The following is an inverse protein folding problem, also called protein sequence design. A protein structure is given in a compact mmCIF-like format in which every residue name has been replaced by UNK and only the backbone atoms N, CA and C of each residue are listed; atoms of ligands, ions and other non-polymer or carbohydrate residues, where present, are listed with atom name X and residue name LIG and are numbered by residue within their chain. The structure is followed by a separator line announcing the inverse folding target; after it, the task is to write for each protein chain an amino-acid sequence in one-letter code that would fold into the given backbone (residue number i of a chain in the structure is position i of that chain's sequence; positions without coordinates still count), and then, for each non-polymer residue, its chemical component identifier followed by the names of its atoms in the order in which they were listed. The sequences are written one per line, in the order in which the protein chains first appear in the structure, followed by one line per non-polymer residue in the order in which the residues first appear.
data_IF_700874362898
#
_entry.id   IF_700874362898
#
_cell.length_a   1.000
_cell.length_b   1.000
_cell.length_c   1.000
_cell.angle_alpha   90.00
_cell.angle_beta   90.00
_cell.angle_gamma   90.00
#
_symmetry.space_group_name_H-M   'P 1'
#
loop_
_entity.id
_entity.type
_entity.pdbx_description
1 polymer ?
#
# COMPACT_ATOMS: atom_id res chain seq x y z
N UNK A 1 -14.67 -40.89 8.60
CA UNK A 1 -13.90 -40.12 9.50
C UNK A 1 -13.11 -39.42 8.73
N UNK A 2 -13.54 -38.28 8.75
CA UNK A 2 -13.28 -37.08 7.88
C UNK A 2 -12.27 -36.19 9.27
N UNK A 3 -10.98 -35.73 9.01
CA UNK A 3 -10.97 -35.05 10.00
C UNK A 3 -10.95 -33.15 9.77
N UNK A 4 -11.52 -32.24 10.40
CA UNK A 4 -11.72 -31.25 10.09
C UNK A 4 -10.51 -30.24 10.73
N UNK A 5 -9.72 -29.85 9.37
CA UNK A 5 -8.67 -28.88 10.08
C UNK A 5 -9.28 -27.46 9.94
N UNK A 6 -8.95 -26.89 11.24
CA UNK A 6 -9.16 -25.85 11.62
C UNK A 6 -8.20 -24.76 11.06
N UNK A 7 -8.32 -23.95 10.47
CA UNK A 7 -7.31 -22.91 10.24
C UNK A 7 -7.69 -21.68 10.93
N UNK A 8 -6.44 -21.40 12.03
CA UNK A 8 -6.55 -20.14 12.89
C UNK A 8 -5.98 -19.18 12.55
N UNK A 9 -6.36 -17.98 12.03
CA UNK A 9 -6.01 -17.12 11.87
C UNK A 9 -5.34 -15.90 12.61
N UNK A 10 -4.17 -15.76 12.19
CA UNK A 10 -2.55 -15.63 13.34
C UNK A 10 -3.57 -13.58 13.15
N UNK A 11 -3.33 -12.98 14.29
CA UNK A 11 -3.92 -11.40 14.00
C UNK A 11 -2.58 -10.79 14.07
N UNK A 12 -1.95 -9.99 13.29
CA UNK A 12 -1.17 -9.27 12.91
C UNK A 12 -1.25 -8.09 14.07
N UNK A 13 -0.48 -7.99 15.08
CA UNK A 13 -0.44 -7.01 15.53
C UNK A 13 0.19 -5.64 15.44
N UNK A 14 -0.25 -4.32 15.36
CA UNK A 14 0.47 -3.27 15.00
C UNK A 14 1.12 -2.84 15.70
N UNK A 15 2.60 -2.72 15.59
CA UNK A 15 3.51 -2.15 16.39
C UNK A 15 3.21 -0.50 16.08
N UNK A 16 2.41 0.22 17.15
CA UNK A 16 2.46 1.27 17.58
C UNK A 16 3.66 1.99 17.93
N UNK A 17 4.41 2.43 17.50
CA UNK A 17 5.63 3.75 17.79
C UNK A 17 5.43 4.56 18.24
N UNK A 18 5.23 4.91 19.18
CA UNK A 18 5.30 6.38 19.46
C UNK A 18 6.47 7.73 19.30
N UNK A 19 6.28 8.61 18.62
CA UNK A 19 7.94 9.22 18.58
C UNK A 19 7.03 10.67 18.76
N UNK A 20 6.87 11.35 19.47
CA UNK A 20 6.20 12.30 19.98
C UNK A 20 7.84 13.33 19.91
N UNK A 21 7.91 14.65 19.26
CA UNK A 21 8.43 15.83 19.21
C UNK A 21 8.00 16.79 18.62
N UNK A 22 6.99 17.19 19.22
CA UNK A 22 6.11 18.71 18.43
C UNK A 22 7.04 19.94 18.81
N UNK A 23 8.21 20.09 18.00
CA UNK A 23 8.72 20.88 18.00
C UNK A 23 8.35 22.37 17.08
N UNK A 24 8.38 23.63 17.85
CA UNK A 24 7.78 24.86 17.17
C UNK A 24 7.95 24.62 15.57
N UNK A 25 6.95 24.40 14.78
CA UNK A 25 7.43 24.67 13.38
C UNK A 25 7.07 26.24 13.45
N UNK A 26 8.16 26.67 12.35
CA UNK A 26 8.36 28.09 11.90
C UNK A 26 8.04 27.83 10.49
N UNK A 27 7.57 29.00 9.85
CA UNK A 27 7.04 29.28 8.42
C UNK A 27 7.84 30.51 7.60
N UNK A 28 8.73 30.43 7.46
CA UNK A 28 8.95 32.03 6.37
C UNK A 28 7.97 32.05 5.02
N UNK A 29 7.68 33.36 4.91
CA UNK A 29 6.63 33.64 4.16
C UNK A 29 7.42 34.29 2.62
N UNK A 30 7.00 34.53 1.97
CA UNK A 30 6.94 34.96 0.25
C UNK A 30 7.09 36.54 0.67
N UNK A 31 7.78 37.24 0.06
CA UNK A 31 8.46 38.84 -0.16
C UNK A 31 7.08 39.58 -0.39
N UNK A 32 6.75 40.52 0.62
CA UNK A 32 5.77 41.34 0.56
C UNK A 32 4.16 40.62 1.10
N UNK A 33 4.05 39.85 1.48
CA UNK A 33 3.01 39.49 2.71
C UNK A 33 3.60 39.10 3.76
N UNK A 34 2.71 38.95 5.28
CA UNK A 34 2.42 39.35 6.38
C UNK A 34 1.99 38.02 7.28
N UNK A 35 2.17 37.63 8.12
CA UNK A 35 1.52 36.54 9.16
C UNK A 35 -0.28 37.09 9.44
N UNK A 36 -0.36 37.96 9.63
CA UNK A 36 -1.46 38.39 9.35
C UNK A 36 -3.00 37.98 7.94
N UNK A 37 -2.06 38.16 7.47
CA UNK A 37 -2.71 37.54 5.59
C UNK A 37 -3.02 36.06 5.53
N UNK A 38 -2.32 35.58 6.51
CA UNK A 38 -1.98 33.61 6.52
C UNK A 38 -3.09 33.40 7.42
N UNK A 39 -3.47 34.40 9.05
CA UNK A 39 -3.61 33.63 10.29
C UNK A 39 -2.85 33.07 11.05
N UNK A 40 -1.54 34.00 10.86
CA UNK A 40 -0.77 32.65 11.63
C UNK A 40 -0.04 33.76 12.53
N UNK A 41 0.00 33.34 13.87
CA UNK A 41 0.81 34.01 15.03
C UNK A 41 2.01 34.38 14.93
N UNK A 42 2.62 35.69 14.68
CA UNK A 42 4.20 36.39 14.51
C UNK A 42 4.81 35.85 15.80
N UNK A 43 6.07 35.56 15.34
CA UNK A 43 7.22 35.13 16.09
C UNK A 43 6.97 36.27 17.50
N UNK A 44 7.22 36.02 18.85
CA UNK A 44 6.77 36.69 19.82
C UNK A 44 8.25 37.30 20.87
N UNK A 45 9.29 36.61 20.54
CA UNK A 45 10.19 37.34 21.00
C UNK A 45 11.61 37.20 20.44
N UNK A 46 12.46 38.31 20.86
CA UNK A 46 13.61 38.20 20.21
C UNK A 46 14.13 36.74 20.17
N UNK A 47 14.82 36.65 21.15
CA UNK A 47 15.92 34.94 21.29
C UNK A 47 14.91 34.09 20.11
N UNK A 48 13.45 34.04 20.23
CA UNK A 48 12.59 33.04 19.50
C UNK A 48 13.04 32.96 17.66
N UNK A 49 13.32 34.49 17.56
CA UNK A 49 13.31 34.71 16.18
C UNK A 49 14.76 34.24 15.51
N UNK A 50 15.88 34.58 16.76
CA UNK A 50 16.87 34.64 16.62
C UNK A 50 17.64 33.46 16.26
N UNK A 51 16.90 32.88 17.45
CA UNK A 51 17.12 30.96 17.51
C UNK A 51 16.71 30.22 16.84
N UNK A 52 15.23 29.60 17.38
CA UNK A 52 14.79 28.55 16.81
C UNK A 52 14.28 28.70 15.71
N UNK A 53 12.96 30.28 15.45
CA UNK A 53 12.99 30.11 13.95
C UNK A 53 13.62 30.32 12.75
N UNK A 54 15.13 31.28 13.25
CA UNK A 54 15.96 31.31 11.79
C UNK A 54 16.69 30.02 11.69
N UNK A 55 16.69 28.98 12.37
CA UNK A 55 17.16 27.63 12.36
C UNK A 55 16.20 26.58 11.28
N UNK A 56 15.08 26.98 12.05
CA UNK A 56 13.81 26.24 11.70
C UNK A 56 13.38 26.72 9.86
N UNK A 57 13.45 27.51 9.87
CA UNK A 57 13.54 28.14 8.10
C UNK A 57 14.43 28.18 7.22
N UNK A 58 16.41 27.49 8.10
CA UNK A 58 17.28 26.93 7.31
C UNK A 58 17.86 28.45 6.78
N UNK A 59 17.50 29.10 7.52
CA UNK A 59 18.44 30.90 7.17
C UNK A 59 19.90 30.71 8.16
N UNK A 60 20.98 30.28 7.35
CA UNK A 60 22.21 30.05 7.93
C UNK A 60 22.90 31.59 7.59
N UNK A 61 23.44 32.12 8.59
CA UNK A 61 24.46 32.70 9.33
C UNK A 61 23.60 34.38 8.45
N UNK A 62 22.48 35.19 8.98
CA UNK A 62 22.10 36.16 8.46
C UNK A 62 23.06 37.21 9.66
N UNK A 63 23.26 38.37 9.41
CA UNK A 63 23.50 39.50 10.17
C UNK A 63 22.55 39.61 11.57
N UNK A 64 22.26 39.72 12.54
CA UNK A 64 20.88 40.06 13.57
C UNK A 64 21.04 41.15 13.99
N UNK A 65 19.58 41.66 13.50
CA UNK A 65 19.28 43.06 14.05
C UNK A 65 18.53 42.89 14.65
N UNK A 66 18.16 44.11 16.02
CA UNK A 66 16.83 44.81 15.99
C UNK A 66 16.39 46.35 15.98
N UNK A 67 15.61 46.37 15.18
CA UNK A 67 15.41 47.69 14.95
C UNK A 67 13.70 48.02 15.33
N UNK A 68 13.37 48.66 16.72
CA UNK A 68 12.07 49.24 17.18
C UNK A 68 11.49 50.62 16.50
N UNK A 69 10.10 50.04 16.26
CA UNK A 69 9.26 51.40 15.52
C UNK A 69 9.20 50.97 14.05
N UNK A 70 9.61 50.40 13.19
CA UNK A 70 9.47 50.20 12.08
C UNK A 70 7.98 49.70 11.88
N UNK A 71 7.19 49.41 12.36
CA UNK A 71 6.09 49.23 11.04
C UNK A 71 5.32 47.99 11.31
N UNK A 72 6.22 46.94 12.02
CA UNK A 72 5.80 45.54 12.27
C UNK A 72 6.15 44.85 13.81
N UNK A 73 5.90 44.15 14.06
CA UNK A 73 6.05 43.01 14.95
C UNK A 73 6.40 42.03 14.59
N UNK A 74 7.82 41.29 15.70
CA UNK A 74 7.89 40.07 15.25
C UNK A 74 9.12 39.94 14.37
N UNK A 75 9.39 38.88 13.47
CA UNK A 75 10.71 37.85 13.08
C UNK A 75 10.49 38.23 11.34
N UNK A 76 11.54 39.21 10.54
CA UNK A 76 11.47 39.06 9.15
C UNK A 76 12.77 38.97 8.86
N UNK A 77 13.01 38.12 7.79
CA UNK A 77 14.72 38.49 6.88
C UNK A 77 14.63 39.28 5.56
N UNK A 78 15.32 40.32 5.72
CA UNK A 78 15.84 41.07 4.53
C UNK A 78 16.60 40.69 3.85
N UNK A 79 15.51 40.00 2.50
CA UNK A 79 16.49 38.99 1.30
C UNK A 79 17.49 39.74 0.86
N UNK A 80 17.12 41.20 0.60
CA UNK A 80 18.30 42.26 -0.09
C UNK A 80 19.51 42.37 0.21
N UNK A 81 19.56 42.56 2.17
CA UNK A 81 20.28 43.01 2.78
C UNK A 81 21.07 41.21 3.55
N UNK A 82 20.28 40.18 3.62
CA UNK A 82 20.27 39.31 4.24
C UNK A 82 20.70 39.27 5.62
N UNK A 83 19.31 39.94 6.04
CA UNK A 83 19.66 40.54 7.62
C UNK A 83 18.33 40.40 8.10
N UNK A 84 18.95 39.31 9.15
CA UNK A 84 17.14 39.09 10.43
C UNK A 84 16.87 40.02 10.81
N UNK A 85 15.97 40.66 10.85
CA UNK A 85 15.47 41.83 11.63
C UNK A 85 14.40 41.29 12.86
N UNK A 86 14.68 41.81 13.74
CA UNK A 86 13.23 41.38 15.07
C UNK A 86 12.93 42.46 15.09
N UNK A 87 11.44 43.18 15.04
CA UNK A 87 10.80 44.57 16.08
C UNK A 87 9.61 44.28 16.55
N UNK A 88 10.12 45.45 17.74
CA UNK A 88 8.81 45.41 18.46
C UNK A 88 8.03 46.89 18.03
N UNK A 89 6.65 47.32 17.70
CA UNK A 89 6.30 48.62 17.59
C UNK A 89 5.18 48.61 18.10
N UNK A 90 4.88 49.79 19.37
CA UNK A 90 3.82 49.50 20.53
C UNK A 90 2.14 49.46 19.91
N UNK A 91 2.87 50.13 18.81
CA UNK A 91 1.48 50.80 18.07
C UNK A 91 1.44 50.06 16.97
N UNK A 92 1.66 49.55 16.44
CA UNK A 92 1.74 48.30 15.41
C UNK A 92 0.72 47.16 15.72
N UNK A 93 -0.55 47.12 15.15
CA UNK A 93 -1.39 45.80 15.38
C UNK A 93 -1.47 44.62 13.79
N UNK A 94 -1.02 43.65 13.94
CA UNK A 94 -1.10 42.70 13.00
C UNK A 94 -1.68 43.58 11.54
N UNK A 95 -3.05 43.74 11.71
CA UNK A 95 -3.37 43.88 10.54
C UNK A 95 -2.94 45.46 9.68
N UNK A 96 -2.34 46.29 10.87
CA UNK A 96 -1.50 47.42 10.35
C UNK A 96 -0.03 47.11 10.23
N UNK A 97 0.67 46.01 10.11
CA UNK A 97 2.32 45.69 9.50
C UNK A 97 2.15 45.61 8.44
N UNK A 98 3.41 46.92 8.22
CA UNK A 98 4.31 46.61 6.88
C UNK A 98 4.07 45.83 6.06
N UNK A 99 3.74 45.46 4.41
CA UNK A 99 4.47 44.43 3.92
C UNK A 99 5.34 44.95 2.51
N UNK A 100 6.20 44.92 2.89
CA UNK A 100 7.57 45.36 1.80
C UNK A 100 8.08 44.26 1.13
N UNK A 101 8.36 44.64 -0.23
CA UNK A 101 8.55 43.31 -0.53
C UNK A 101 10.15 43.12 -1.08
N UNK A 102 10.76 43.37 0.01
CA UNK A 102 12.34 42.93 0.66
C UNK A 102 12.20 42.30 1.70
N UNK A 103 11.04 41.84 2.46
CA UNK A 103 11.11 41.69 3.74
C UNK A 103 10.44 40.42 3.48
N UNK A 104 10.94 39.35 3.90
CA UNK A 104 9.83 37.71 4.16
C UNK A 104 9.83 37.57 5.70
N UNK A 105 8.37 37.93 6.10
CA UNK A 105 8.18 36.76 7.52
C UNK A 105 8.59 35.99 7.66
N UNK A 106 8.73 35.98 9.16
CA UNK A 106 8.80 34.42 9.79
C UNK A 106 7.63 34.42 11.12
N UNK A 107 7.30 33.20 10.46
CA UNK A 107 5.80 33.41 11.77
C UNK A 107 5.89 31.94 12.67
N UNK A 108 4.89 31.89 13.27
CA UNK A 108 4.79 30.57 13.80
C UNK A 108 3.70 29.33 13.26
N UNK A 109 5.00 28.28 12.38
CA UNK A 109 4.60 28.12 11.43
C UNK A 109 3.08 26.82 12.03
N UNK A 110 2.11 26.67 10.82
CA UNK A 110 0.93 25.97 11.08
C UNK A 110 1.58 24.35 11.25
N UNK A 111 1.46 23.71 12.36
CA UNK A 111 1.40 22.06 12.94
C UNK A 111 1.14 21.20 12.02
N UNK A 112 2.21 20.93 10.92
CA UNK A 112 2.04 20.06 10.36
C UNK A 112 2.43 18.54 10.78
N UNK A 113 1.24 17.89 11.13
CA UNK A 113 1.21 16.54 11.62
C UNK A 113 1.61 15.21 10.23
N UNK A 114 2.55 15.60 10.01
CA UNK A 114 2.68 14.30 8.85
C UNK A 114 3.50 12.88 9.73
N UNK A 115 2.30 12.12 9.13
CA UNK A 115 2.03 10.30 9.52
C UNK A 115 2.36 9.78 8.52
N UNK A 116 2.93 8.70 8.75
CA UNK A 116 3.28 7.36 7.85
C UNK A 116 2.16 6.76 8.15
N UNK A 117 1.45 5.90 6.87
CA UNK A 117 0.71 4.86 7.19
C UNK A 117 1.84 3.55 6.23
N UNK A 118 1.44 2.43 6.79
CA UNK A 118 1.81 1.29 5.91
C UNK A 118 0.39 0.41 5.32
N UNK A 119 0.66 0.28 4.32
CA UNK A 119 -0.37 -0.86 3.57
C UNK A 119 -0.10 -2.29 3.35
N UNK A 120 -0.05 -3.17 3.43
CA UNK A 120 0.05 -4.65 2.95
C UNK A 120 -0.78 -5.10 1.80
N UNK A 121 -0.79 -5.11 0.83
CA UNK A 121 -2.01 -6.34 0.14
C UNK A 121 -1.16 -6.34 -1.33
N UNK A 122 -1.43 -7.64 -1.49
CA UNK A 122 -1.59 -8.61 -2.96
C UNK A 122 -1.43 -10.18 -2.80
N UNK A 123 -2.53 -10.51 -2.97
CA UNK A 123 -2.58 -11.89 -2.41
C UNK A 123 -2.64 -12.69 -3.96
N UNK A 124 -1.60 -13.00 -4.68
CA UNK A 124 -1.50 -14.07 -5.93
C UNK A 124 -2.19 -15.88 -5.95
N UNK A 125 -2.71 -15.76 -6.45
CA UNK A 125 -3.42 -17.45 -6.15
C UNK A 125 -3.00 -18.21 -7.46
N UNK A 126 -2.40 -18.67 -7.60
CA UNK A 126 -2.35 -20.10 -8.60
C UNK A 126 -2.70 -21.03 -8.66
N UNK A 127 -3.36 -21.57 -9.74
CA UNK A 127 -4.10 -22.69 -9.89
C UNK A 127 -2.97 -23.63 -10.83
N UNK A 128 -2.58 -24.56 -10.21
CA UNK A 128 -1.65 -25.78 -11.29
C UNK A 128 -2.58 -26.71 -11.15
N UNK A 129 -3.20 -27.20 -12.42
CA UNK A 129 -3.69 -28.81 -12.48
C UNK A 129 -2.07 -29.83 -13.02
N UNK A 130 -2.01 -30.71 -12.22
CA UNK A 130 -1.37 -31.75 -12.74
C UNK A 130 -1.78 -33.13 -13.56
N UNK A 131 -0.86 -33.14 -14.72
CA UNK A 131 -1.63 -34.09 -15.59
C UNK A 131 -2.83 -34.91 -15.53
N UNK A 132 -3.51 -35.08 -16.91
CA UNK A 132 -3.87 -36.38 -16.34
C UNK A 132 -4.06 -37.92 -16.72
N UNK A 133 -2.24 -37.97 -16.47
CA UNK A 133 -1.88 -39.50 -16.45
C UNK A 133 -0.56 -39.21 -15.41
N UNK A 134 -0.85 -40.44 -14.80
CA UNK A 134 0.55 -40.69 -13.41
C UNK A 134 0.90 -41.68 -13.76
N UNK A 135 2.52 -41.66 -13.16
CA UNK A 135 3.35 -42.53 -13.57
C UNK A 135 3.71 -43.61 -12.07
N UNK A 136 3.06 -44.73 -11.26
CA UNK A 136 3.02 -45.23 -10.79
C UNK A 136 4.85 -45.57 -10.51
N UNK A 137 5.40 -45.49 -9.14
CA UNK A 137 6.28 -46.28 -8.82
C UNK A 137 6.44 -47.84 -9.60
N UNK A 138 7.83 -48.94 -9.25
CA UNK A 138 7.52 -50.18 -8.99
C UNK A 138 6.92 -50.73 -8.52
N UNK A 139 6.34 -52.00 -8.41
CA UNK A 139 5.44 -53.05 -7.77
C UNK A 139 3.93 -52.34 -7.94
N UNK A 140 3.55 -51.13 -8.37
CA UNK A 140 1.92 -50.38 -7.76
C UNK A 140 1.58 -50.55 -9.27
N UNK A 141 0.33 -50.70 -8.79
CA UNK A 141 -0.47 -50.93 -9.93
C UNK A 141 -2.21 -49.52 -10.10
N UNK A 142 -2.61 -49.17 -11.07
CA UNK A 142 -3.64 -48.44 -10.78
C UNK A 142 -5.02 -48.89 -10.09
N UNK A 143 -5.30 -49.96 -10.02
CA UNK A 143 -5.86 -50.13 -8.93
C UNK A 143 -5.85 -50.23 -7.60
N UNK A 144 -4.37 -50.70 -7.09
CA UNK A 144 -3.95 -50.25 -5.84
C UNK A 144 -4.25 -48.49 -5.23
N UNK A 145 -3.92 -47.84 -6.39
CA UNK A 145 -4.15 -46.31 -5.70
C UNK A 145 -5.82 -45.99 -6.49
N UNK A 146 -6.89 -47.09 -6.80
CA UNK A 146 -8.53 -46.63 -6.97
C UNK A 146 -8.33 -45.59 -8.12
N UNK A 147 -7.37 -46.11 -9.53
CA UNK A 147 -7.12 -45.38 -10.45
C UNK A 147 -6.99 -45.94 -11.85
N UNK A 148 -8.16 -45.74 -12.50
CA UNK A 148 -8.40 -46.48 -13.64
C UNK A 148 -7.02 -46.37 -15.15
N UNK A 149 -7.22 -47.63 -15.37
CA UNK A 149 -5.76 -48.07 -16.14
C UNK A 149 -6.38 -47.19 -17.29
N UNK A 150 -5.14 -46.73 -18.06
CA UNK A 150 -5.31 -46.09 -19.62
C UNK A 150 -5.47 -46.77 -20.71
N UNK A 151 -6.57 -46.67 -21.14
CA UNK A 151 -7.99 -47.62 -21.84
C UNK A 151 -7.79 -47.60 -23.31
N UNK A 152 -6.73 -47.33 -24.02
CA UNK A 152 -6.35 -47.69 -25.12
C UNK A 152 -5.01 -47.39 -25.81
N UNK A 153 -4.37 -47.98 -26.78
CA UNK A 153 -2.48 -47.88 -26.99
C UNK A 153 -2.19 -46.46 -27.66
N UNK A 154 -3.39 -45.49 -28.09
CA UNK A 154 -2.69 -44.24 -28.18
C UNK A 154 -2.55 -43.14 -27.15
N UNK A 155 -3.98 -43.23 -26.40
CA UNK A 155 -3.26 -42.84 -24.72
C UNK A 155 -2.43 -43.12 -24.36
N UNK A 156 -1.87 -44.21 -24.68
CA UNK A 156 -0.57 -44.68 -23.53
C UNK A 156 0.68 -44.03 -24.72
N UNK A 157 0.86 -44.10 -25.47
CA UNK A 157 1.98 -43.86 -26.83
C UNK A 157 2.25 -42.37 -26.98
N UNK A 158 1.04 -41.91 -27.47
CA UNK A 158 0.87 -40.77 -27.83
C UNK A 158 0.57 -39.30 -26.75
N UNK A 159 -0.26 -39.94 -25.59
CA UNK A 159 -0.84 -38.67 -24.91
C UNK A 159 0.31 -38.66 -23.68
N UNK A 160 0.29 -40.39 -22.65
CA UNK A 160 0.58 -40.15 -21.70
C UNK A 160 2.32 -40.65 -21.53
N UNK A 161 2.63 -40.92 -22.23
CA UNK A 161 4.32 -41.06 -22.71
C UNK A 161 5.20 -39.92 -22.53
N UNK A 162 4.52 -38.90 -23.03
CA UNK A 162 5.00 -37.54 -23.41
C UNK A 162 4.92 -36.64 -21.93
N UNK A 163 3.58 -36.65 -21.24
CA UNK A 163 3.22 -36.43 -20.05
C UNK A 163 4.00 -36.83 -18.57
N UNK A 164 4.29 -37.69 -18.39
CA UNK A 164 5.30 -38.56 -17.42
C UNK A 164 7.11 -38.62 -17.96
N UNK A 165 7.51 -38.21 -18.82
CA UNK A 165 8.20 -37.73 -19.01
C UNK A 165 9.14 -38.83 -19.61
N UNK A 166 8.54 -39.55 -20.76
CA UNK A 166 8.95 -41.25 -21.26
C UNK A 166 9.18 -40.44 -22.48
N UNK A 167 9.41 -39.21 -22.92
CA UNK A 167 9.27 -38.75 -24.62
C UNK A 167 10.88 -39.38 -24.97
N UNK A 168 10.01 -39.91 -26.39
CA UNK A 168 11.51 -40.77 -26.89
C UNK A 168 12.24 -42.59 -26.05
N UNK A 169 10.92 -42.96 -25.43
CA UNK A 169 11.36 -44.21 -25.29
C UNK A 169 10.79 -45.32 -26.54
N UNK A 170 11.26 -46.38 -26.56
CA UNK A 170 10.60 -47.12 -27.79
C UNK A 170 8.89 -47.64 -27.03
N UNK A 171 8.22 -47.63 -28.11
CA UNK A 171 6.70 -47.86 -27.62
C UNK A 171 6.40 -49.77 -28.33
N UNK A 172 6.03 -50.62 -27.30
CA UNK A 172 5.51 -51.88 -27.57
C UNK A 172 4.31 -52.30 -27.34
N UNK A 173 3.19 -52.85 -28.19
CA UNK A 173 2.03 -53.50 -27.97
C UNK A 173 2.48 -54.97 -27.56
N UNK A 174 2.15 -55.19 -26.55
CA UNK A 174 2.12 -56.65 -26.02
C UNK A 174 0.45 -57.40 -25.32
N UNK A 175 -0.28 -57.81 -26.18
CA UNK A 175 -1.21 -58.60 -25.84
C UNK A 175 -1.35 -60.19 -25.50
N UNK A 176 -2.27 -60.82 -24.60
CA UNK A 176 -2.31 -61.52 -23.96
C UNK A 176 -1.32 -61.86 -23.03
N UNK A 177 -0.31 -60.98 -22.46
CA UNK A 177 0.56 -61.25 -21.62
C UNK A 177 0.63 -61.15 -20.31
N UNK A 178 -0.63 -61.17 -19.91
CA UNK A 178 -0.58 -61.28 -18.14
C UNK A 178 -1.41 -59.92 -17.55
N UNK A 179 -1.14 -58.81 -18.32
CA UNK A 179 -1.85 -57.43 -17.85
C UNK A 179 -2.17 -56.90 -18.89
N UNK A 180 -3.40 -55.83 -18.48
CA UNK A 180 -4.32 -55.04 -19.60
C UNK A 180 -3.83 -53.61 -18.87
N UNK A 181 -3.47 -52.50 -19.61
CA UNK A 181 -3.40 -51.24 -19.21
C UNK A 181 -1.66 -50.62 -20.14
N UNK A 182 -1.35 -49.69 -19.49
CA UNK A 182 -0.25 -48.97 -20.02
C UNK A 182 1.03 -49.26 -18.96
N UNK A 183 2.20 -49.77 -19.59
CA UNK A 183 3.29 -49.82 -17.99
C UNK A 183 4.89 -49.27 -18.62
N UNK A 184 5.39 -49.04 -18.20
CA UNK A 184 6.89 -48.73 -18.65
C UNK A 184 7.78 -49.78 -17.71
N UNK A 185 8.63 -50.59 -18.78
CA UNK A 185 9.65 -51.33 -18.31
C UNK A 185 10.91 -50.42 -18.00
N UNK A 186 11.27 -50.66 -16.68
CA UNK A 186 12.49 -49.30 -16.78
C UNK A 186 13.67 -50.16 -16.71
N UNK A 187 13.88 -51.85 -16.88
CA UNK A 187 15.17 -52.86 -17.01
C UNK A 187 15.41 -52.43 -18.81
N UNK A 188 14.07 -52.21 -19.33
CA UNK A 188 14.44 -52.09 -20.82
C UNK A 188 14.07 -51.25 -21.57
N UNK A 189 13.93 -50.14 -20.73
CA UNK A 189 13.28 -48.61 -21.43
C UNK A 189 12.88 -48.84 -22.30
N UNK A 190 11.21 -49.48 -22.02
CA UNK A 190 10.73 -49.29 -22.66
C UNK A 190 9.30 -49.16 -22.46
N UNK A 191 8.22 -48.43 -23.40
CA UNK A 191 7.17 -48.54 -22.67
C UNK A 191 6.09 -49.43 -23.41
N UNK A 192 5.28 -49.94 -22.65
CA UNK A 192 4.42 -51.59 -23.35
C UNK A 192 2.72 -50.91 -23.19
N UNK A 193 1.98 -51.42 -24.10
CA UNK A 193 1.01 -51.47 -24.13
C UNK A 193 0.07 -52.64 -24.32
N UNK A 194 -0.64 -53.84 -23.49
CA UNK A 194 -1.06 -54.55 -23.58
C UNK A 194 -2.52 -54.82 -23.34
N UNK A 195 -3.21 -55.94 -23.81
CA UNK A 195 -4.44 -56.18 -23.06
C UNK A 195 -4.74 -58.21 -23.13
N UNK A 196 -4.89 -58.31 -21.79
CA UNK A 196 -5.25 -59.69 -21.84
C UNK A 196 -6.71 -59.87 -21.52
N UNK A 197 -7.46 -60.37 -22.69
CA UNK A 197 -8.72 -61.59 -22.46
C UNK A 197 -8.87 -61.96 -21.24
N UNK A 198 -10.22 -61.73 -20.17
CA UNK A 198 -10.68 -62.49 -18.99
C UNK A 198 -9.62 -62.34 -17.90
N UNK A 199 -8.26 -61.14 -17.67
CA UNK A 199 -7.96 -60.38 -16.58
C UNK A 199 -8.82 -59.68 -16.31
N UNK A 200 -8.68 -59.58 -15.25
CA UNK A 200 -9.97 -58.23 -14.74
C UNK A 200 -8.21 -57.19 -13.91
N UNK A 201 -8.07 -56.19 -13.82
CA UNK A 201 -7.43 -54.88 -13.69
C UNK A 201 -7.01 -55.22 -12.59
N UNK A 202 -7.61 -55.41 -11.82
CA UNK A 202 -6.78 -56.06 -9.98
C UNK A 202 -6.44 -57.38 -10.27
N UNK A 203 -6.15 -58.29 -11.57
CA UNK A 203 -5.21 -59.41 -11.43
C UNK A 203 -4.19 -59.03 -11.93
N UNK A 204 -3.91 -57.76 -12.74
CA UNK A 204 -2.93 -57.45 -13.36
C UNK A 204 -1.14 -57.75 -12.23
N UNK A 205 -0.54 -58.00 -13.17
CA UNK A 205 1.04 -58.26 -12.47
C UNK A 205 1.39 -57.02 -11.87
N UNK A 206 2.43 -57.51 -11.12
CA UNK A 206 3.20 -56.35 -9.83
C UNK A 206 4.53 -57.29 -10.30
N UNK A 207 5.80 -56.26 -10.67
CA UNK A 207 6.87 -56.21 -10.99
C UNK A 207 8.01 -55.43 -10.22
N UNK A 208 9.17 -55.73 -9.83
CA UNK A 208 9.50 -54.30 -9.58
C UNK A 208 10.33 -53.72 -10.76
N UNK A 209 10.13 -54.09 -11.86
CA UNK A 209 10.60 -53.49 -13.14
C UNK A 209 9.41 -52.73 -14.01
N UNK A 210 8.64 -52.97 -13.84
CA UNK A 210 7.42 -52.34 -13.98
C UNK A 210 6.79 -51.03 -13.22
N UNK A 211 6.43 -50.14 -13.89
CA UNK A 211 5.82 -48.57 -13.40
C UNK A 211 4.61 -48.66 -14.29
N UNK A 212 3.32 -49.24 -13.66
CA UNK A 212 2.41 -48.40 -14.43
C UNK A 212 2.19 -47.21 -14.79
N UNK A 213 1.36 -46.81 -16.05
CA UNK A 213 1.07 -45.59 -16.12
C UNK A 213 -0.43 -45.14 -16.21
N UNK A 214 -1.21 -44.72 -15.19
CA UNK A 214 -2.64 -44.63 -15.07
C UNK A 214 -3.36 -43.52 -15.27
N UNK A 215 -4.43 -43.19 -15.44
CA UNK A 215 -5.35 -42.22 -15.90
C UNK A 215 -5.24 -40.95 -14.71
N UNK A 216 -4.56 -40.31 -14.25
CA UNK A 216 -4.14 -39.21 -13.42
C UNK A 216 -5.47 -38.84 -12.51
N UNK A 217 -5.77 -38.91 -11.64
CA UNK A 217 -7.18 -37.85 -10.41
C UNK A 217 -6.29 -37.24 -10.68
N UNK A 218 -6.87 -35.65 -11.53
CA UNK A 218 -6.69 -34.51 -11.74
C UNK A 218 -6.30 -33.57 -10.48
N UNK A 219 -5.27 -33.46 -9.82
CA UNK A 219 -4.96 -33.19 -8.14
C UNK A 219 -5.22 -31.51 -8.78
N UNK A 220 -5.76 -31.03 -8.53
CA UNK A 220 -5.83 -29.02 -8.40
C UNK A 220 -4.86 -28.98 -6.39
N UNK A 221 -3.78 -28.29 -7.36
CA UNK A 221 -2.69 -27.86 -6.01
C UNK A 221 -2.89 -26.48 -6.33
N UNK A 222 -3.65 -25.62 -5.51
CA UNK A 222 -3.60 -24.16 -4.73
C UNK A 222 -2.67 -23.89 -4.47
N UNK A 223 -1.78 -23.09 -5.12
CA UNK A 223 -0.61 -22.05 -4.31
C UNK A 223 -0.70 -20.73 -3.90
N UNK A 224 -0.99 -20.18 -2.75
CA UNK A 224 -1.19 -18.70 -2.47
C UNK A 224 -0.02 -18.65 -2.19
N UNK A 225 0.69 -17.38 -3.00
CA UNK A 225 1.70 -16.59 -2.74
C UNK A 225 1.44 -15.25 -2.14
N UNK A 226 1.65 -15.06 -0.92
CA UNK A 226 1.43 -13.89 -0.76
C UNK A 226 2.44 -12.37 -0.86
N UNK A 227 2.59 -11.83 -1.99
CA UNK A 227 3.46 -11.11 -1.80
C UNK A 227 3.17 -9.14 -1.51
N UNK A 228 4.03 -9.00 -0.18
CA UNK A 228 3.97 -8.06 0.42
C UNK A 228 4.11 -6.53 -0.46
N UNK A 229 3.98 -6.20 -0.92
CA UNK A 229 4.61 -5.04 -1.59
C UNK A 229 4.26 -3.92 -0.30
N UNK A 230 5.31 -3.53 0.17
CA UNK A 230 4.93 -2.37 1.11
C UNK A 230 4.94 -1.08 0.60
N UNK A 231 3.84 -0.18 0.32
CA UNK A 231 3.57 1.64 -0.05
C UNK A 231 3.44 1.79 0.97
N UNK A 232 4.75 3.00 1.56
CA UNK A 232 4.46 4.23 2.23
C UNK A 232 3.83 4.83 1.67
N UNK A 233 2.98 5.93 2.50
CA UNK A 233 2.00 6.44 2.13
C UNK A 233 1.68 7.70 3.24
N UNK A 234 2.12 8.98 2.82
CA UNK A 234 2.15 10.23 4.19
C UNK A 234 0.97 10.69 3.91
N UNK A 235 0.40 10.88 4.68
CA UNK A 235 -0.90 11.84 5.04
C UNK A 235 -0.80 13.01 5.87
N UNK A 236 -1.32 13.93 5.54
CA UNK A 236 -1.05 15.35 6.03
C UNK A 236 -2.93 15.79 6.82
N UNK A 237 -2.49 16.37 7.59
CA UNK A 237 -3.69 16.79 8.10
C UNK A 237 -3.21 18.81 7.90
N UNK A 238 -4.40 19.17 7.70
CA UNK A 238 -4.12 20.36 7.18
C UNK A 238 -5.14 21.75 8.15
N UNK A 239 -4.86 22.84 8.92
CA UNK A 239 -5.45 23.92 9.55
C UNK A 239 -6.80 23.49 8.87
N UNK A 240 -7.83 24.16 10.05
CA UNK A 240 -9.08 24.43 9.26
C UNK A 240 -9.59 25.78 8.37
N UNK A 241 -10.49 25.30 7.30
CA UNK A 241 -10.13 26.37 6.42
C UNK A 241 -8.76 26.03 5.11
N UNK A 242 -8.28 25.45 5.48
CA UNK A 242 -7.30 25.11 4.32
C UNK A 242 -7.58 24.14 3.07
N UNK A 243 -7.54 23.94 2.38
CA UNK A 243 -7.73 23.03 0.96
C UNK A 243 -6.45 22.36 0.49
N UNK A 244 -6.54 21.06 0.38
CA UNK A 244 -5.32 20.51 -0.23
C UNK A 244 -4.56 21.25 -1.71
N UNK A 245 -5.39 21.45 -2.53
CA UNK A 245 -5.22 22.41 -3.66
C UNK A 245 -4.40 23.42 -3.42
N UNK A 246 -4.74 23.90 -2.28
CA UNK A 246 -4.01 25.58 -1.85
C UNK A 246 -2.70 25.40 -1.99
N UNK A 247 -2.36 24.19 -1.59
CA UNK A 247 -1.17 23.96 -1.09
C UNK A 247 -0.60 22.77 -2.12
N UNK A 248 -1.18 22.93 -3.06
CA UNK A 248 -0.72 21.60 -4.43
C UNK A 248 -0.38 20.41 -4.00
N UNK A 249 -1.14 19.84 -2.70
CA UNK A 249 -1.03 18.17 -2.42
C UNK A 249 -2.36 17.61 -3.00
N UNK A 250 -2.40 16.45 -3.41
CA UNK A 250 -3.40 15.75 -3.65
C UNK A 250 -4.24 15.55 -2.53
N UNK A 251 -5.85 15.68 -2.93
CA UNK A 251 -6.60 14.93 -2.17
C UNK A 251 -7.00 13.35 -2.02
N UNK A 252 -6.95 13.06 -0.65
CA UNK A 252 -6.95 11.54 -0.64
C UNK A 252 -8.04 10.96 -1.72
N UNK A 253 -7.45 10.22 -2.44
CA UNK A 253 -8.38 9.75 -3.88
C UNK A 253 -9.55 8.92 -3.92
N UNK A 254 -9.97 8.04 -2.20
CA UNK A 254 -11.28 7.31 -2.29
C UNK A 254 -11.39 7.19 -0.63
N UNK A 255 -12.62 7.05 -0.41
CA UNK A 255 -13.59 6.95 0.68
C UNK A 255 -12.40 5.67 1.74
N UNK A 256 -11.83 4.43 1.23
CA UNK A 256 -11.34 3.42 2.08
C UNK A 256 -9.69 4.32 1.87
N UNK A 257 -9.19 4.76 1.97
CA UNK A 257 -7.79 5.11 1.89
C UNK A 257 -8.18 6.76 2.90
N UNK A 258 -9.32 7.53 2.83
CA UNK A 258 -9.78 8.26 4.06
C UNK A 258 -10.01 7.55 5.14
N UNK A 259 -10.57 6.66 5.38
CA UNK A 259 -11.23 5.50 6.71
C UNK A 259 -10.44 4.97 7.61
N UNK A 260 -9.41 4.46 6.58
CA UNK A 260 -8.74 3.52 7.12
C UNK A 260 -6.91 3.89 7.32
N UNK A 261 -6.66 4.62 5.66
CA UNK A 261 -4.99 4.77 5.73
C UNK A 261 -5.00 5.91 6.70
N UNK A 262 -5.60 7.20 5.92
CA UNK A 262 -5.60 8.73 6.83
C UNK A 262 -6.09 9.01 7.96
N UNK A 263 -7.07 8.42 8.66
CA UNK A 263 -7.60 7.80 9.50
C UNK A 263 -6.76 7.55 10.50
N UNK A 264 -5.88 6.67 10.55
CA UNK A 264 -5.04 5.87 11.66
C UNK A 264 -3.90 6.98 10.82
N UNK A 265 -2.93 7.48 10.02
CA UNK A 265 -2.12 7.87 9.92
C UNK A 265 -2.16 9.77 10.92
N UNK A 266 -3.44 10.15 10.99
CA UNK A 266 -3.91 11.60 11.76
C UNK A 266 -4.35 11.57 12.46
N UNK A 267 -4.28 10.28 13.44
CA UNK A 267 -4.88 10.14 15.14
C UNK A 267 -6.64 10.54 14.97
N UNK A 268 -7.09 9.67 13.63
CA UNK A 268 -8.55 10.17 13.29
C UNK A 268 -9.39 8.60 14.16
N UNK A 269 -8.66 7.20 13.73
CA UNK A 269 -9.15 6.19 13.40
C UNK A 269 -10.66 5.93 14.74
N UNK A 270 -10.29 6.39 15.77
CA UNK A 270 -11.83 6.61 16.63
C UNK A 270 -12.73 7.48 16.18
N UNK A 271 -12.75 8.68 15.47
CA UNK A 271 -13.96 9.39 15.04
C UNK A 271 -14.56 8.50 14.31
N UNK A 272 -16.08 9.36 14.08
CA UNK A 272 -17.44 8.72 13.38
C UNK A 272 -17.03 9.08 12.46
N UNK A 273 -17.43 8.02 11.37
CA UNK A 273 -17.15 8.36 9.48
C UNK A 273 -18.39 8.42 9.21
N UNK A 274 -18.44 9.23 8.01
CA UNK A 274 -19.99 9.82 7.35
C UNK A 274 -19.37 10.10 5.86
N UNK A 275 -20.06 9.36 4.69
CA UNK A 275 -19.91 9.61 3.53
C UNK A 275 -20.62 10.45 2.77
N UNK A 276 -20.71 11.57 2.70
CA UNK A 276 -21.32 13.10 1.70
C UNK A 276 -21.31 13.70 0.79
N UNK A 277 -21.74 13.14 -0.62
CA UNK A 277 -21.86 13.46 -1.64
C UNK A 277 -22.77 14.70 -2.36
N UNK A 278 -22.75 15.74 -1.18
CA UNK A 278 -23.41 16.81 -1.83
C UNK A 278 -22.99 18.02 -0.79
N UNK A 279 -21.85 18.34 -0.33
CA UNK A 279 -21.47 19.43 0.61
C UNK A 279 -20.88 20.34 0.03
N UNK A 280 -20.15 19.92 -1.39
CA UNK A 280 -19.65 20.85 -2.47
C UNK A 280 -18.36 20.63 -1.91
N UNK A 281 -17.73 19.46 -1.43
CA UNK A 281 -16.14 19.26 -1.25
C UNK A 281 -15.74 18.19 -1.80
N UNK A 282 -14.62 17.38 -2.83
CA UNK A 282 -14.24 16.78 -2.35
C UNK A 282 -12.74 16.09 -1.79
N UNK A 283 -13.30 14.89 -1.16
CA UNK A 283 -11.86 14.04 -0.27
C UNK A 283 -12.21 13.92 0.82
N UNK A 284 -10.92 13.73 1.49
CA UNK A 284 -11.30 13.41 3.22
C UNK A 284 -10.98 14.83 4.19
N UNK A 285 -12.10 15.04 4.83
CA UNK A 285 -12.26 16.17 5.93
C UNK A 285 -12.59 15.59 7.45
N UNK A 286 -11.65 16.59 8.08
CA UNK A 286 -11.79 16.31 9.73
C UNK A 286 -13.10 17.95 10.35
N UNK A 287 -14.25 17.32 10.29
CA UNK A 287 -15.00 18.37 10.84
C UNK A 287 -14.58 18.25 12.91
N UNK A 288 -13.64 20.02 13.08
CA UNK A 288 -13.45 19.92 14.19
C UNK A 288 -14.45 19.93 15.42
N UNK A 289 -15.82 20.84 14.69
CA UNK A 289 -17.09 20.91 15.46
C UNK A 289 -17.66 19.93 15.61
N UNK A 290 -17.92 18.78 15.08
CA UNK A 290 -18.84 17.95 15.06
C UNK A 290 -18.42 16.68 15.54
N UNK A 291 -16.53 17.02 15.97
CA UNK A 291 -15.94 15.40 15.62
C UNK A 291 -16.26 14.10 14.57
N UNK A 292 -16.65 14.35 13.65
CA UNK A 292 -16.64 13.57 12.45
C UNK A 292 -15.50 13.36 11.19
N UNK A 293 -15.03 12.42 10.88
CA UNK A 293 -14.42 12.54 9.52
C UNK A 293 -15.43 11.87 8.56
N UNK A 294 -14.91 12.48 7.58
CA UNK A 294 -15.82 12.96 6.34
C UNK A 294 -15.00 12.49 5.23
N UNK A 295 -15.70 11.41 4.61
CA UNK A 295 -15.42 11.68 3.11
C UNK A 295 -16.45 11.95 1.90
N UNK A 296 -16.35 12.60 1.05
CA UNK A 296 -17.03 13.49 -0.04
C UNK A 296 -16.39 13.05 -1.10
N UNK A 297 -17.71 13.18 -2.64
CA UNK A 297 -17.56 13.20 -3.64
C UNK A 297 -18.74 13.64 -3.81
N UNK A 298 -18.78 15.25 -4.26
CA UNK A 298 -19.02 16.16 -5.24
C UNK A 298 -19.32 16.07 -6.19
N UNK A 299 -20.57 15.66 -7.02
CA UNK A 299 -20.44 15.74 -8.91
C UNK A 299 -20.19 17.01 -8.89
N UNK A 300 -19.53 17.39 -10.45
CA UNK A 300 -18.98 18.52 -10.60
C UNK A 300 -18.27 19.56 -9.66
N UNK A 301 -17.39 18.96 -8.67
CA UNK A 301 -16.70 19.48 -7.32
C UNK A 301 -15.18 19.04 -8.03
N UNK A 302 -14.35 19.74 -8.25
CA UNK A 302 -12.82 19.35 -8.47
C UNK A 302 -12.22 20.05 -7.54
N UNK A 303 -10.91 19.09 -6.94
CA UNK A 303 -10.07 19.85 -6.27
C UNK A 303 -10.02 21.12 -5.98
N UNK A 304 -9.95 21.92 -7.43
CA UNK A 304 -9.73 23.25 -7.32
C UNK A 304 -11.15 24.05 -6.97
N UNK A 305 -12.23 23.85 -7.10
CA UNK A 305 -13.85 23.95 -6.73
C UNK A 305 -14.30 23.75 -5.49
N UNK A 306 -13.57 22.64 -4.92
CA UNK A 306 -13.67 22.20 -3.18
C UNK A 306 -13.97 23.91 -2.11
N UNK A 307 -15.23 23.65 -1.78
CA UNK A 307 -15.38 24.86 -1.09
C UNK A 307 -14.48 24.62 0.60
N UNK A 308 -13.66 25.71 1.02
CA UNK A 308 -12.96 25.78 2.00
C UNK A 308 -13.80 26.36 3.42
N UNK A 309 -14.01 25.25 4.16
CA UNK A 309 -14.97 25.43 5.35
C UNK A 309 -14.03 25.76 6.91
N UNK A 310 -14.39 27.01 7.25
CA UNK A 310 -13.59 27.41 8.44
C UNK A 310 -13.34 26.25 9.74
N UNK A 311 -14.36 25.51 9.69
CA UNK A 311 -14.24 24.15 10.56
C UNK A 311 -13.65 22.65 10.43
N UNK A 312 -13.47 22.55 8.94
CA UNK A 312 -12.87 21.77 8.34
C UNK A 312 -11.72 21.79 7.99
N UNK A 313 -10.95 20.55 9.03
CA UNK A 313 -9.52 20.51 8.53
C UNK A 313 -9.09 19.37 7.57
N UNK A 314 -8.63 19.55 6.23
CA UNK A 314 -8.74 18.62 5.15
C UNK A 314 -7.55 17.40 5.32
N UNK A 315 -7.52 16.58 4.98
CA UNK A 315 -6.44 15.54 4.99
C UNK A 315 -5.96 15.23 3.54
N UNK A 316 -4.98 15.27 3.36
CA UNK A 316 -4.34 15.19 1.80
C UNK A 316 -3.18 13.75 1.80
N UNK A 317 -2.94 13.31 0.90
CA UNK A 317 -2.14 12.55 0.50
C UNK A 317 -1.26 12.59 -0.23
N UNK A 318 0.25 13.25 0.80
CA UNK A 318 1.15 13.46 0.31
C UNK A 318 1.61 14.25 1.99
N UNK A 319 2.92 14.33 1.71
CA UNK A 319 3.85 15.40 2.86
C UNK A 319 2.99 17.20 2.48
N UNK A 320 2.39 17.30 2.95
CA UNK A 320 2.59 19.03 2.96
C UNK A 320 3.63 19.22 1.99
N UNK A 321 3.46 20.15 1.16
CA UNK A 321 5.25 20.83 0.47
C UNK A 321 5.77 21.28 2.03
N UNK A 322 6.99 20.98 2.21
CA UNK A 322 7.74 22.15 3.33
C UNK A 322 6.95 23.17 2.45
N UNK A 323 6.62 24.05 3.52
CA UNK A 323 6.10 25.29 3.14
C UNK A 323 7.78 26.61 2.40
N UNK A 324 7.64 25.41 1.14
CA UNK A 324 9.02 26.47 0.93
C UNK A 324 9.25 27.86 0.34
N UNK A 325 9.65 28.97 1.42
CA UNK A 325 9.24 30.29 1.56
C UNK A 325 9.30 31.00 0.20
#
# INVERSE_FOLDING_TARGET
WVPSVAVTAVALAALTVPSESAGASYSRLIPGTKCFDYKVAEVSSKDECFNAAASAVGVSTPLKMQINGVGFNGCALNTVANVLIYSETPSATPATHMALATLQYICNGVATTTTTATTTASTATTTTTSGIFAKLGPNSRCSDEGVPDVPTKGACFDAAQHLVGLGGVSAMELNNAGFSGCLFNSAANVMMYGITSGVEVEANMKLSTFEYVCNGIPTTTTTTTATVTTTTRVYTKLPAGKRCFDYSIHAVPSKEACFEYAASATGLSAKFKLEVNFMGFTGCVYNVVAGILMYGLTPDVTPATTMAFPHFEYICDGAAPPVYP
#
